data_IF_905213368945
#
_entry.id   IF_905213368945
#
_cell.length_a   1.000
_cell.length_b   1.000
_cell.length_c   1.000
_cell.angle_alpha   90.00
_cell.angle_beta   90.00
_cell.angle_gamma   90.00
#
_symmetry.space_group_name_H-M   'P 1'
#
loop_
_entity.id
_entity.type
_entity.pdbx_description
1 polymer ?
#
# COMPACT_ATOMS: atom_id res chain seq x y z
N UNK A 1 -3.84 3.49 11.33
CA UNK A 1 -3.96 4.62 10.67
C UNK A 1 -5.20 4.52 9.06
N UNK A 2 -5.46 4.89 8.87
CA UNK A 2 -7.07 4.54 7.82
C UNK A 2 -6.37 5.27 6.38
N UNK A 3 -5.31 6.33 6.30
CA UNK A 3 -4.30 6.81 5.25
C UNK A 3 -2.78 6.56 5.47
N UNK A 4 -2.03 6.31 4.05
CA UNK A 4 -1.11 6.58 3.99
C UNK A 4 -0.53 6.86 2.32
N UNK A 5 0.21 8.05 2.68
CA UNK A 5 1.06 8.69 1.39
C UNK A 5 2.50 8.07 1.42
N UNK A 6 2.89 7.19 -0.31
CA UNK A 6 4.34 6.67 -0.13
C UNK A 6 4.61 8.02 -1.10
N UNK A 7 5.53 8.66 -0.14
CA UNK A 7 6.57 9.56 -0.72
C UNK A 7 7.35 8.45 -1.14
N UNK A 8 8.23 9.45 -2.25
CA UNK A 8 9.59 8.49 -2.84
C UNK A 8 10.91 8.15 -1.90
N UNK A 9 11.06 8.96 -0.87
CA UNK A 9 11.89 8.95 0.50
C UNK A 9 11.04 8.25 1.72
N UNK A 10 10.01 6.88 1.41
CA UNK A 10 9.20 6.50 2.58
C UNK A 10 9.95 5.36 2.46
N UNK A 11 10.73 5.12 3.78
CA UNK A 11 11.12 4.24 4.14
C UNK A 11 10.15 2.44 3.38
N UNK A 12 11.01 1.82 2.73
CA UNK A 12 9.99 0.14 2.42
C UNK A 12 9.30 -0.09 3.66
N UNK A 13 9.91 -0.43 4.98
CA UNK A 13 9.55 -0.63 5.95
C UNK A 13 8.48 -0.29 6.47
N UNK A 14 8.17 1.42 6.25
CA UNK A 14 7.21 2.22 6.72
C UNK A 14 5.42 1.15 6.01
N UNK A 15 5.73 1.29 4.56
CA UNK A 15 4.99 0.49 3.73
C UNK A 15 4.36 -0.53 3.98
N UNK A 16 5.61 -1.59 4.30
CA UNK A 16 5.34 -2.95 4.41
C UNK A 16 4.86 -3.31 5.56
N UNK A 17 5.10 -2.43 6.60
CA UNK A 17 4.55 -2.52 8.81
C UNK A 17 2.79 -2.14 8.38
N UNK A 18 3.02 -0.80 7.66
CA UNK A 18 1.42 -0.22 7.64
C UNK A 18 -0.03 -1.04 6.81
N UNK A 19 1.15 -2.02 5.74
CA UNK A 19 -0.36 -3.04 4.71
C UNK A 19 -0.61 -4.14 5.83
N UNK A 20 0.75 -4.67 6.60
CA UNK A 20 0.57 -5.82 7.43
C UNK A 20 -0.32 -5.50 8.33
N UNK A 21 -0.47 -4.11 8.98
CA UNK A 21 -1.41 -3.79 9.86
C UNK A 21 -2.77 -4.27 9.77
N UNK A 22 -2.80 -4.29 8.23
CA UNK A 22 -4.11 -4.37 7.93
C UNK A 22 -4.25 -5.59 7.36
N UNK A 23 -3.78 -6.48 7.61
CA UNK A 23 -3.67 -8.07 6.75
C UNK A 23 -3.34 -8.42 5.50
N UNK A 24 -2.63 -6.97 5.07
CA UNK A 24 -2.02 -7.29 3.56
C UNK A 24 -0.85 -7.29 3.43
N UNK A 25 -0.20 -8.50 2.69
CA UNK A 25 1.50 -8.71 2.07
C UNK A 25 1.71 -7.80 1.32
N UNK A 26 2.76 -7.02 1.36
CA UNK A 26 3.29 -5.96 0.55
C UNK A 26 4.73 -6.16 0.15
N UNK A 27 4.77 -6.53 -1.05
CA UNK A 27 6.56 -6.39 -1.40
C UNK A 27 6.46 -5.47 -2.39
N UNK A 28 8.01 -5.20 -2.48
CA UNK A 28 8.54 -3.59 -3.49
C UNK A 28 9.24 -4.54 -4.13
N UNK A 29 8.75 -3.83 -5.46
CA UNK A 29 9.62 -4.27 -6.92
C UNK A 29 9.75 -2.71 -7.52
N UNK A 30 10.37 -2.96 -8.81
CA UNK A 30 11.04 -2.00 -9.52
C UNK A 30 9.60 -1.04 -9.90
N UNK A 31 9.70 0.25 -9.05
CA UNK A 31 8.73 1.26 -9.64
C UNK A 31 7.68 1.15 -8.01
N UNK A 32 7.50 0.17 -7.45
CA UNK A 32 6.24 0.70 -6.07
C UNK A 32 5.88 -0.55 -5.55
N UNK A 33 4.86 -0.46 -4.69
CA UNK A 33 4.34 -1.95 -4.05
C UNK A 33 2.99 -2.93 -4.72
N UNK A 34 3.67 -4.05 -4.70
CA UNK A 34 2.50 -5.25 -5.03
C UNK A 34 2.17 -5.16 -3.52
N UNK A 35 0.32 -5.20 -3.47
CA UNK A 35 -0.17 -5.70 -1.97
C UNK A 35 -1.59 -6.78 -2.57
N UNK A 36 -1.17 -7.86 -1.49
CA UNK A 36 -2.22 -8.88 -1.45
C UNK A 36 -2.87 -9.44 -0.37
N UNK A 37 -4.29 -9.76 0.04
CA UNK A 37 -4.42 -10.37 0.56
C UNK A 37 -5.38 -11.53 0.40
N UNK A 38 -4.87 -12.68 0.82
CA UNK A 38 -6.08 -13.93 0.53
C UNK A 38 -5.66 -13.92 -1.37
N UNK A 39 -6.91 -14.45 -1.68
CA UNK A 39 -7.56 -14.67 -2.92
C UNK A 39 -7.64 -12.78 -3.86
N UNK A 40 -7.77 -11.96 -2.97
CA UNK A 40 -8.36 -10.68 -3.46
C UNK A 40 -7.30 -10.34 -4.91
N UNK A 41 -7.55 -9.45 -6.05
CA UNK A 41 -6.54 -9.19 -6.63
C UNK A 41 -5.21 -8.24 -6.35
N UNK A 42 -4.54 -8.58 -6.74
CA UNK A 42 -3.23 -7.91 -6.33
C UNK A 42 -3.54 -6.42 -6.57
N UNK A 43 -3.08 -5.07 -5.98
CA UNK A 43 -3.23 -3.71 -6.16
C UNK A 43 -1.37 -3.41 -6.16
N UNK A 44 -1.20 -2.28 -7.03
CA UNK A 44 -0.34 -1.46 -7.23
C UNK A 44 -0.05 -0.57 -6.96
N UNK A 45 0.87 0.32 -6.05
CA UNK A 45 1.18 1.57 -5.52
C UNK A 45 1.96 2.19 -5.75
N UNK A 46 2.64 2.86 -6.38
CA UNK A 46 3.46 3.73 -6.85
C UNK A 46 3.88 4.82 -5.64
N UNK A 47 4.98 5.21 -5.52
CA UNK A 47 5.59 6.56 -5.44
C UNK A 47 3.97 7.28 -6.01
N UNK A 48 4.26 8.83 -4.75
CA UNK A 48 2.66 9.70 -4.66
C UNK A 48 1.55 8.99 -4.60
N UNK A 49 1.45 7.89 -4.79
CA UNK A 49 -0.03 6.96 -4.31
C UNK A 49 -0.28 7.70 -2.70
N UNK A 50 -1.73 7.21 -2.71
CA UNK A 50 -1.90 7.36 -1.47
C UNK A 50 -2.71 6.06 -1.11
N UNK A 51 -2.15 5.02 0.06
CA UNK A 51 -3.28 3.80 0.73
C UNK A 51 -4.17 4.34 1.48
N UNK A 52 -5.40 3.90 1.25
CA UNK A 52 -6.72 4.01 1.59
C UNK A 52 -7.52 2.99 2.62
N UNK A 53 -7.47 2.65 3.70
CA UNK A 53 -8.32 1.46 4.33
C UNK A 53 -9.20 2.08 4.92
N UNK A 54 -10.54 1.23 4.36
CA UNK A 54 -11.84 2.18 4.31
C UNK A 54 -12.46 0.99 5.58
N UNK A 55 -11.68 0.10 6.55
CA UNK A 55 -12.35 -0.87 7.42
C UNK A 55 -12.94 -2.60 6.85
N UNK A 56 -12.15 -2.45 5.65
CA UNK A 56 -12.29 -3.74 5.14
C UNK A 56 -11.35 -3.94 4.12
N UNK A 57 -10.78 -3.21 3.08
CA UNK A 57 -10.01 -3.72 2.19
C UNK A 57 -8.71 -2.13 1.86
N UNK A 58 -7.69 -2.61 1.41
CA UNK A 58 -6.76 -1.30 0.81
C UNK A 58 -7.42 -0.88 -0.52
N UNK A 59 -7.15 0.27 -0.86
CA UNK A 59 -7.54 0.78 -1.82
C UNK A 59 -6.37 2.04 -2.19
N UNK A 60 -5.71 1.87 -3.73
CA UNK A 60 -4.97 3.01 -4.31
C UNK A 60 -5.39 4.24 -4.67
N UNK A 61 -4.92 5.34 -4.28
CA UNK A 61 -5.58 6.90 -4.50
C UNK A 61 -4.40 7.68 -5.49
N UNK A 62 -4.80 7.48 -6.75
CA UNK A 62 -3.56 8.83 -6.95
C UNK A 62 -3.45 10.12 -6.77
N UNK A 63 -2.49 10.75 -6.03
CA UNK A 63 -2.62 12.20 -6.32
C UNK A 63 -2.73 13.25 -7.49
N UNK A 64 -3.86 14.52 -7.79
CA UNK A 64 -3.65 14.93 -9.11
C UNK A 64 -1.89 15.22 -8.94
#
# INVERSE_FOLDING_TARGET
PSRMTIRYRTHLDVVLRWCRQHGYRATAGAGGFTLQRGDEPALVAQPDNTLVWDGQRISVEEQP
#
